data_IF_470116252634
#
_entry.id   IF_470116252634
#
_cell.length_a   1.000
_cell.length_b   1.000
_cell.length_c   1.000
_cell.angle_alpha   90.00
_cell.angle_beta   90.00
_cell.angle_gamma   90.00
#
_symmetry.space_group_name_H-M   'P 1'
#
loop_
_entity.id
_entity.type
_entity.pdbx_description
1 polymer ?
#
# COMPACT_ATOMS: atom_id res chain seq x y z
N UNK A 1 13.51 13.71 10.32
CA UNK A 1 11.86 13.64 10.16
C UNK A 1 11.88 14.35 8.69
N UNK A 2 10.91 13.77 8.48
CA UNK A 2 10.01 14.38 7.32
C UNK A 2 8.41 14.65 7.81
N UNK A 3 8.30 16.07 7.82
CA UNK A 3 7.03 16.34 8.07
C UNK A 3 6.43 16.09 7.10
N UNK A 4 5.34 15.19 7.32
CA UNK A 4 3.95 15.12 6.06
C UNK A 4 3.32 16.37 5.95
N UNK A 5 3.28 17.07 5.46
CA UNK A 5 2.66 18.30 4.37
C UNK A 5 1.06 17.69 4.48
N UNK A 6 0.49 17.56 5.31
CA UNK A 6 -1.03 17.48 5.47
C UNK A 6 -1.42 18.53 4.36
N UNK A 7 -1.70 18.37 3.57
CA UNK A 7 -2.77 19.19 2.72
C UNK A 7 -4.35 19.39 3.31
N UNK A 8 -4.87 20.34 3.84
CA UNK A 8 -6.38 20.40 4.62
C UNK A 8 -7.16 21.18 3.14
N UNK A 9 -7.97 20.52 3.01
CA UNK A 9 -9.02 20.93 2.05
C UNK A 9 -10.48 20.99 3.20
N UNK A 10 -11.32 22.02 2.41
CA UNK A 10 -12.43 22.29 2.83
C UNK A 10 -13.71 21.68 2.21
N UNK A 11 -14.28 20.81 3.35
CA UNK A 11 -15.30 19.96 2.85
C UNK A 11 -16.70 19.58 3.42
N UNK A 12 -17.73 19.45 2.69
CA UNK A 12 -18.72 19.30 3.62
C UNK A 12 -18.25 17.89 5.01
N UNK A 13 -18.97 18.53 6.06
CA UNK A 13 -18.77 17.48 7.41
C UNK A 13 -20.02 17.54 8.07
N UNK A 14 -20.30 16.52 8.80
CA UNK A 14 -21.65 16.09 9.79
C UNK A 14 -20.90 15.96 11.32
N UNK A 15 -20.64 17.00 12.23
CA UNK A 15 -20.34 16.77 13.26
C UNK A 15 -21.65 16.41 14.23
N UNK A 16 -21.04 15.22 14.91
CA UNK A 16 -22.01 14.55 16.03
C UNK A 16 -21.41 14.69 16.90
N UNK A 17 -21.98 13.75 18.38
CA UNK A 17 -21.58 13.74 19.15
C UNK A 17 -20.94 12.24 19.13
N UNK A 18 -19.29 12.39 20.18
CA UNK A 18 -18.54 11.02 20.12
C UNK A 18 -19.53 9.74 20.66
N UNK A 19 -20.33 9.41 21.24
CA UNK A 19 -21.15 8.79 21.90
C UNK A 19 -21.75 8.21 20.51
N UNK A 20 -22.14 8.97 19.84
CA UNK A 20 -22.67 8.29 18.15
C UNK A 20 -21.84 8.07 16.83
N UNK A 21 -20.15 8.64 17.33
CA UNK A 21 -19.75 8.40 16.28
C UNK A 21 -19.41 6.88 15.27
N UNK A 22 -19.48 5.78 15.97
CA UNK A 22 -19.05 4.61 15.13
C UNK A 22 -21.06 4.37 14.55
N UNK A 23 -21.97 4.62 15.09
CA UNK A 23 -22.93 4.43 14.51
C UNK A 23 -23.15 5.24 12.91
N UNK A 24 -23.18 6.73 13.13
CA UNK A 24 -22.76 7.63 11.98
C UNK A 24 -21.73 7.31 10.89
N UNK A 25 -20.38 6.83 11.43
CA UNK A 25 -19.17 6.07 10.45
C UNK A 25 -19.74 5.10 9.83
N UNK A 26 -20.23 4.12 10.76
CA UNK A 26 -21.11 2.91 9.73
C UNK A 26 -22.04 3.11 8.49
N UNK A 27 -23.08 4.15 9.05
CA UNK A 27 -24.33 4.55 8.26
C UNK A 27 -23.37 4.88 6.67
N UNK A 28 -22.50 6.41 6.98
CA UNK A 28 -21.56 6.86 6.12
C UNK A 28 -20.64 6.29 4.72
N UNK A 29 -20.48 4.99 5.52
CA UNK A 29 -19.25 4.32 4.70
C UNK A 29 -20.70 2.98 3.89
N UNK A 30 -21.72 2.98 4.26
CA UNK A 30 -22.69 1.78 3.82
C UNK A 30 -23.62 2.55 2.74
N UNK A 31 -24.27 4.23 2.90
CA UNK A 31 -24.63 4.23 2.36
C UNK A 31 -24.08 5.49 1.11
N UNK A 32 -22.65 5.32 0.95
CA UNK A 32 -21.78 5.69 0.32
C UNK A 32 -21.86 7.58 0.50
N UNK A 33 -22.51 8.44 1.73
CA UNK A 33 -22.41 9.30 2.11
C UNK A 33 -20.63 9.56 2.46
N UNK A 34 -20.49 9.08 2.81
CA UNK A 34 -18.46 9.28 3.39
C UNK A 34 -17.81 9.91 1.84
N UNK A 35 -17.08 10.69 2.52
CA UNK A 35 -16.19 11.76 1.67
C UNK A 35 -14.73 11.07 1.81
N UNK A 36 -14.08 9.78 0.62
CA UNK A 36 -13.10 9.06 0.52
C UNK A 36 -11.47 9.96 1.01
N UNK A 37 -11.03 9.26 1.58
CA UNK A 37 -9.72 10.18 1.88
C UNK A 37 -8.88 11.20 2.94
N UNK A 38 -10.51 11.27 3.31
CA UNK A 38 -10.67 12.87 4.28
C UNK A 38 -10.55 12.09 5.47
N UNK A 39 -9.53 12.63 6.75
CA UNK A 39 -9.88 11.85 7.92
C UNK A 39 -11.12 12.91 8.78
N UNK A 40 -11.43 12.25 9.74
CA UNK A 40 -12.13 12.33 10.68
C UNK A 40 -11.60 13.83 11.34
N UNK A 41 -12.33 14.77 12.41
CA UNK A 41 -11.93 15.71 12.76
C UNK A 41 -12.54 15.47 14.42
N UNK A 42 -11.66 15.04 15.53
CA UNK A 42 -12.28 15.37 16.99
C UNK A 42 -12.23 16.75 16.94
N UNK A 43 -13.41 17.72 17.80
CA UNK A 43 -13.54 18.73 18.02
C UNK A 43 -14.32 18.95 19.51
N UNK A 44 -13.55 19.03 20.78
CA UNK A 44 -14.32 18.40 22.06
C UNK A 44 -14.91 16.94 22.16
N UNK A 45 -16.41 17.32 22.53
CA UNK A 45 -17.15 16.46 22.51
C UNK A 45 -17.07 15.78 21.76
N UNK A 46 -17.11 16.15 20.37
CA UNK A 46 -17.35 16.03 18.97
C UNK A 46 -17.24 15.23 17.91
N UNK A 47 -16.90 14.44 16.81
CA UNK A 47 -16.55 14.21 16.13
C UNK A 47 -17.03 14.47 14.48
N UNK A 48 -16.21 15.51 13.76
CA UNK A 48 -16.83 15.78 12.48
C UNK A 48 -16.06 14.48 11.42
N UNK A 49 -17.35 13.90 10.87
CA UNK A 49 -17.01 13.28 9.31
C UNK A 49 -17.11 14.35 8.11
N UNK A 50 -16.19 13.42 7.57
CA UNK A 50 -16.11 14.32 6.00
C UNK A 50 -17.36 13.66 5.00
N UNK A 51 -18.18 14.28 4.44
CA UNK A 51 -19.89 13.52 3.77
C UNK A 51 -19.60 14.61 2.40
N UNK A 52 -19.65 13.48 1.28
CA UNK A 52 -20.17 14.45 -0.01
C UNK A 52 -20.76 15.20 -0.76
N UNK A 53 -22.07 15.68 0.37
CA UNK A 53 -23.07 16.63 0.05
C UNK A 53 -23.20 16.93 1.32
N UNK A 54 -24.16 18.05 1.60
CA UNK A 54 -25.12 18.23 2.32
C UNK A 54 -26.54 17.96 2.32
N UNK A 55 -26.79 17.42 1.37
CA UNK A 55 -28.15 16.54 1.42
C UNK A 55 -28.56 15.09 1.72
N UNK A 56 -27.53 14.97 2.45
CA UNK A 56 -27.15 13.51 2.93
C UNK A 56 -28.64 12.93 3.97
N UNK A 57 -29.29 11.34 3.34
CA UNK A 57 -30.16 11.07 4.29
C UNK A 57 -30.10 10.41 5.31
N UNK A 58 -30.29 10.60 6.93
CA UNK A 58 -30.08 10.20 7.49
C UNK A 58 -31.13 9.10 8.22
N UNK A 59 -30.96 8.20 8.71
CA UNK A 59 -32.04 7.65 9.72
C UNK A 59 -32.48 8.15 11.17
N UNK A 60 -33.39 7.82 11.28
CA UNK A 60 -34.23 8.64 12.80
C UNK A 60 -33.36 7.26 14.13
N UNK A 61 -33.30 6.18 13.48
CA UNK A 61 -32.76 5.30 14.44
C UNK A 61 -31.05 6.12 14.88
N UNK A 62 -30.62 6.57 14.16
CA UNK A 62 -29.25 7.56 14.68
C UNK A 62 -29.30 8.43 15.82
N UNK A 63 -30.72 8.94 16.17
CA UNK A 63 -31.04 9.63 16.89
C UNK A 63 -30.35 10.10 18.19
N UNK A 64 -29.66 11.29 17.55
CA UNK A 64 -28.99 12.50 17.68
C UNK A 64 -29.30 14.13 17.19
N UNK A 65 -28.93 14.83 17.66
CA UNK A 65 -28.62 16.22 17.00
C UNK A 65 -27.37 15.99 16.44
N UNK A 66 -26.90 16.55 15.15
CA UNK A 66 -26.10 17.19 14.77
C UNK A 66 -26.18 18.37 13.84
N UNK A 67 -25.27 18.68 13.13
CA UNK A 67 -24.82 20.11 12.32
C UNK A 67 -24.30 19.43 11.52
N UNK A 68 -24.64 20.15 10.50
CA UNK A 68 -23.93 19.69 9.03
C UNK A 68 -23.35 21.33 8.27
N UNK A 69 -22.06 21.12 8.03
CA UNK A 69 -21.41 22.40 7.73
C UNK A 69 -20.06 22.31 6.88
N UNK A 70 -19.65 23.44 6.70
CA UNK A 70 -18.53 23.32 5.82
C UNK A 70 -17.40 23.28 6.90
N UNK A 71 -16.20 22.37 7.04
CA UNK A 71 -15.22 22.01 8.27
C UNK A 71 -14.19 21.72 7.05
N UNK A 72 -12.58 21.89 7.80
CA UNK A 72 -11.07 21.61 6.77
C UNK A 72 -10.73 20.30 7.70
N UNK A 73 -10.18 19.29 6.67
CA UNK A 73 -9.98 18.14 6.73
C UNK A 73 -8.59 18.09 6.32
N UNK A 74 -8.09 17.27 7.07
CA UNK A 74 -6.59 16.39 6.81
C UNK A 74 -7.01 15.26 5.31
N UNK A 75 -6.48 15.61 4.46
CA UNK A 75 -6.10 14.51 3.30
C UNK A 75 -4.97 13.59 3.44
N UNK A 76 -5.71 12.30 3.55
CA UNK A 76 -4.93 11.31 3.31
C UNK A 76 -4.52 11.48 1.57
N UNK A 77 -3.25 11.87 1.13
CA UNK A 77 -2.59 11.29 0.44
C UNK A 77 -2.80 9.32 -0.11
N UNK A 78 -4.19 9.34 -1.04
CA UNK A 78 -3.87 7.95 -1.21
C UNK A 78 -2.48 7.58 -2.03
N UNK A 79 -1.84 6.52 -1.51
CA UNK A 79 -0.66 5.98 -2.13
C UNK A 79 -1.17 5.59 -3.53
N UNK A 80 -0.80 5.99 -4.79
CA UNK A 80 -1.01 5.27 -6.15
C UNK A 80 -0.58 3.82 -5.65
N UNK A 81 -1.08 2.93 -6.43
CA UNK A 81 -0.67 2.14 -6.40
C UNK A 81 0.75 2.02 -7.54
N UNK A 82 1.96 1.17 -6.80
CA UNK A 82 2.85 1.01 -7.27
C UNK A 82 2.83 0.18 -8.55
N UNK A 83 4.26 0.49 -9.62
CA UNK A 83 4.10 0.10 -11.24
C UNK A 83 4.50 -1.59 -10.95
N UNK A 84 4.06 -2.65 -11.63
CA UNK A 84 3.79 -3.84 -11.38
C UNK A 84 6.01 -4.43 -11.45
N UNK A 85 5.98 -4.98 -10.37
CA UNK A 85 7.08 -5.92 -10.09
C UNK A 85 7.15 -6.92 -10.12
N UNK A 86 8.49 -7.79 -9.63
CA UNK A 86 8.29 -9.55 -8.89
C UNK A 86 9.28 -8.95 -6.95
N UNK A 87 8.81 -9.55 -6.38
CA UNK A 87 9.56 -9.58 -5.07
C UNK A 87 10.45 -10.69 -4.86
N UNK A 88 11.72 -10.55 -4.77
CA UNK A 88 12.40 -11.47 -4.31
C UNK A 88 12.89 -11.22 -2.99
N UNK A 89 12.13 -11.13 -1.90
CA UNK A 89 12.87 -10.90 -0.07
C UNK A 89 12.74 -9.49 -0.11
N UNK A 90 13.58 -8.89 0.43
CA UNK A 90 13.99 -7.59 -0.18
C UNK A 90 14.47 -6.77 -1.25
N UNK A 91 14.22 -7.45 -2.24
CA UNK A 91 14.34 -6.53 -3.62
C UNK A 91 13.06 -6.67 -4.46
N UNK A 92 12.85 -5.80 -5.14
CA UNK A 92 11.67 -5.48 -6.21
C UNK A 92 12.47 -5.33 -7.20
N UNK A 93 11.87 -6.19 -8.42
CA UNK A 93 12.37 -6.42 -10.18
C UNK A 93 11.22 -5.44 -10.87
N UNK A 94 11.25 -4.23 -11.28
CA UNK A 94 10.56 -3.30 -12.58
C UNK A 94 11.16 -4.17 -13.84
N UNK A 95 10.00 -4.03 -14.55
CA UNK A 95 10.19 -3.95 -16.15
C UNK A 95 10.43 -2.95 -16.62
N UNK A 96 10.15 -1.40 -16.46
CA UNK A 96 10.32 -0.03 -17.32
C UNK A 96 11.88 0.47 -16.03
N UNK A 97 12.47 0.89 -17.13
CA UNK A 97 13.40 2.06 -16.33
C UNK A 97 12.89 3.19 -16.07
N UNK A 98 12.50 3.16 -14.63
CA UNK A 98 11.97 4.34 -14.45
C UNK A 98 12.52 4.55 -12.77
N UNK A 99 13.30 5.33 -12.52
CA UNK A 99 14.00 5.57 -10.76
C UNK A 99 13.05 6.35 -10.22
N UNK A 100 11.90 7.51 -10.88
CA UNK A 100 11.46 7.77 -10.10
C UNK A 100 10.22 6.81 -9.40
N UNK A 101 9.41 5.93 -9.91
CA UNK A 101 8.54 5.01 -9.82
C UNK A 101 10.03 4.31 -8.83
N UNK A 102 10.83 3.90 -9.04
CA UNK A 102 11.77 2.77 -8.13
C UNK A 102 11.69 3.33 -6.48
N UNK A 103 11.72 5.00 -6.62
CA UNK A 103 12.07 5.50 -5.48
C UNK A 103 10.59 5.33 -4.17
N UNK A 104 9.31 5.44 -5.43
CA UNK A 104 8.40 5.64 -4.65
C UNK A 104 8.00 4.32 -4.67
N UNK A 105 7.67 3.33 -5.33
CA UNK A 105 8.16 1.74 -4.58
C UNK A 105 8.51 1.73 -3.18
N UNK A 106 10.25 2.34 -3.14
CA UNK A 106 10.89 2.10 -2.06
C UNK A 106 9.96 2.80 -0.74
N UNK A 107 9.63 3.88 -0.98
CA UNK A 107 8.88 4.78 0.13
C UNK A 107 7.33 3.83 0.52
N UNK A 108 6.55 3.03 -0.39
CA UNK A 108 5.81 2.70 -0.27
C UNK A 108 5.92 1.42 0.60
N UNK A 109 6.77 0.70 0.73
CA UNK A 109 6.81 -0.61 0.99
C UNK A 109 8.12 -0.79 2.02
N UNK A 110 8.23 -0.32 3.26
CA UNK A 110 9.47 -0.46 4.08
C UNK A 110 9.95 -2.01 4.11
N UNK A 111 9.77 -3.03 3.47
CA UNK A 111 10.30 -4.49 3.26
C UNK A 111 11.27 -4.19 2.50
N UNK A 112 11.24 -3.55 1.27
CA UNK A 112 12.06 -3.13 0.16
C UNK A 112 13.40 -2.34 0.82
N UNK A 113 14.75 -2.99 0.30
CA UNK A 113 15.81 -2.46 0.86
C UNK A 113 16.49 -1.97 -0.53
N UNK A 114 16.01 -2.74 -2.22
CA UNK A 114 16.58 -2.47 -3.52
C UNK A 114 15.34 -2.56 -4.56
N UNK A 115 15.37 -1.60 -5.25
CA UNK A 115 14.68 -2.01 -6.86
C UNK A 115 15.71 -2.02 -7.87
N UNK A 116 15.53 -3.14 -8.69
CA UNK A 116 16.08 -3.39 -10.05
C UNK A 116 15.53 -3.24 -10.91
N UNK A 117 16.20 -2.91 -12.17
CA UNK A 117 15.58 -3.12 -13.17
C UNK A 117 16.63 -3.92 -13.98
N UNK A 118 15.55 -4.71 -15.16
CA UNK A 118 16.56 -6.42 -15.73
C UNK A 118 16.62 -5.63 -16.91
N UNK A 119 17.93 -5.69 -16.95
CA UNK A 119 18.50 -4.73 -18.37
C UNK A 119 18.60 -5.96 -19.77
N UNK A 120 18.32 -7.11 -19.30
CA UNK A 120 18.42 -8.08 -20.42
C UNK A 120 17.41 -9.27 -20.08
N UNK A 121 17.09 -9.81 -21.56
CA UNK A 121 16.42 -11.30 -21.25
C UNK A 121 16.80 -12.40 -19.93
N UNK A 122 16.64 -13.44 -20.06
CA UNK A 122 17.30 -14.42 -19.28
C UNK A 122 18.19 -14.99 -20.56
N UNK A 123 19.58 -15.53 -20.11
CA UNK A 123 20.59 -16.13 -21.12
C UNK A 123 21.78 -16.57 -20.40
N UNK A 124 22.29 -17.33 -21.39
CA UNK A 124 23.61 -18.35 -21.04
C UNK A 124 23.05 -19.42 -20.40
N UNK A 125 23.66 -20.62 -19.98
CA UNK A 125 24.03 -22.11 -19.12
C UNK A 125 23.21 -21.53 -17.64
N UNK A 126 23.76 -20.80 -16.75
CA UNK A 126 23.38 -20.11 -15.94
C UNK A 126 22.43 -19.79 -15.86
N UNK A 127 21.50 -19.38 -17.26
CA UNK A 127 19.92 -18.79 -17.26
C UNK A 127 20.42 -16.90 -16.07
N UNK A 128 20.86 -16.71 -16.16
CA UNK A 128 21.15 -15.32 -15.39
C UNK A 128 20.68 -13.84 -16.23
N UNK A 129 20.60 -12.42 -15.56
CA UNK A 129 19.80 -11.40 -16.29
C UNK A 129 21.07 -10.56 -15.56
N UNK A 130 20.97 -9.79 -16.31
CA UNK A 130 21.52 -8.14 -15.99
C UNK A 130 20.86 -7.11 -15.77
N UNK A 131 21.09 -6.83 -14.30
CA UNK A 131 20.38 -5.90 -13.73
C UNK A 131 20.93 -4.20 -13.60
N UNK A 132 20.47 -3.26 -13.45
CA UNK A 132 20.88 -1.97 -12.87
C UNK A 132 19.87 -1.51 -11.61
N UNK A 133 20.77 -0.99 -10.68
CA UNK A 133 19.87 -0.44 -9.53
C UNK A 133 19.24 0.54 -10.03
N UNK A 134 17.53 0.87 -9.78
CA UNK A 134 17.35 1.99 -9.75
C UNK A 134 17.06 2.66 -8.80
N UNK A 135 16.70 2.22 -7.12
CA UNK A 135 17.02 3.11 -6.09
C UNK A 135 17.16 2.06 -4.79
N UNK A 136 17.50 2.61 -3.80
CA UNK A 136 17.81 2.05 -2.68
C UNK A 136 19.38 1.42 -2.23
N UNK A 137 19.34 0.46 -1.55
CA UNK A 137 20.77 0.12 -1.53
C UNK A 137 20.99 -0.62 -2.80
N UNK A 138 22.26 -0.29 -3.04
CA UNK A 138 23.67 -0.64 -4.40
C UNK A 138 23.50 -2.60 -4.02
N UNK A 139 22.58 -3.33 -4.23
CA UNK A 139 23.16 -4.73 -4.49
C UNK A 139 22.24 -5.89 -5.18
N UNK A 140 22.39 -6.53 -5.36
CA UNK A 140 21.76 -7.96 -5.67
C UNK A 140 21.53 -9.33 -5.23
N UNK A 141 21.91 -9.23 -3.97
CA UNK A 141 22.06 -9.57 -3.03
C UNK A 141 20.86 -9.88 -1.77
N UNK A 142 19.69 -10.92 -1.49
CA UNK A 142 18.92 -10.39 -0.48
C UNK A 142 18.67 -11.54 0.09
N UNK A 143 17.60 -12.09 1.30
CA UNK A 143 17.42 -13.03 2.05
C UNK A 143 16.14 -13.75 1.62
N UNK A 144 15.77 -14.46 1.21
CA UNK A 144 14.31 -15.16 0.67
C UNK A 144 13.76 -16.41 1.67
N UNK A 145 12.42 -15.98 2.00
CA UNK A 145 11.91 -16.89 2.90
C UNK A 145 10.91 -17.53 1.96
N UNK A 146 10.39 -19.00 2.01
CA UNK A 146 9.34 -19.36 1.29
C UNK A 146 9.14 -21.07 2.22
N UNK A 147 7.95 -20.45 2.22
CA UNK A 147 7.71 -22.45 2.97
C UNK A 147 8.43 -22.69 4.25
N UNK A 148 8.77 -21.27 5.55
CA UNK A 148 9.77 -21.39 6.38
C UNK A 148 11.03 -21.77 6.07
N UNK A 149 11.60 -22.09 4.74
CA UNK A 149 13.03 -21.98 4.30
C UNK A 149 13.63 -20.65 3.87
N UNK A 150 14.58 -20.80 4.72
CA UNK A 150 15.47 -19.77 4.05
C UNK A 150 16.75 -19.73 3.25
N UNK A 151 16.85 -18.68 2.51
CA UNK A 151 17.74 -18.95 0.96
C UNK A 151 18.37 -17.77 0.71
N UNK A 152 19.83 -17.68 0.83
CA UNK A 152 20.40 -16.27 0.36
C UNK A 152 20.80 -16.56 -0.99
N UNK A 153 20.55 -15.26 -1.75
CA UNK A 153 20.31 -15.41 -3.31
C UNK A 153 20.90 -13.89 -3.53
N UNK A 154 21.89 -14.48 -4.80
CA UNK A 154 22.29 -13.56 -5.43
C UNK A 154 22.09 -13.37 -7.19
N UNK A 155 21.29 -12.49 -7.38
CA UNK A 155 20.13 -12.52 -8.53
C UNK A 155 21.23 -12.04 -9.81
N UNK A 156 22.66 -11.56 -9.58
CA UNK A 156 23.40 -11.17 -10.74
C UNK A 156 24.55 -12.18 -11.55
N UNK A 157 24.03 -14.01 -10.52
CA UNK A 157 24.90 -14.90 -10.66
C UNK A 157 23.84 -15.92 -10.88
N UNK A 158 22.85 -16.05 -9.96
CA UNK A 158 21.85 -17.56 -10.52
C UNK A 158 20.31 -16.86 -10.56
N UNK A 159 19.75 -17.82 -11.75
CA UNK A 159 18.55 -17.43 -11.70
C UNK A 159 17.28 -18.07 -10.37
N UNK A 160 16.74 -16.73 -10.55
CA UNK A 160 15.65 -17.53 -9.20
C UNK A 160 14.17 -16.49 -9.63
N UNK A 161 12.72 -17.72 -9.82
CA UNK A 161 11.81 -17.08 -9.31
C UNK A 161 10.88 -17.21 -8.42
N UNK A 162 10.31 -16.29 -7.58
CA UNK A 162 9.68 -16.62 -6.19
C UNK A 162 7.90 -17.13 -6.84
N UNK A 163 7.52 -16.91 -8.29
CA UNK A 163 6.42 -17.62 -9.06
C UNK A 163 6.76 -19.22 -8.93
N UNK A 164 7.55 -19.75 -8.98
CA UNK A 164 7.49 -21.32 -8.88
C UNK A 164 7.91 -21.63 -7.00
N UNK A 165 7.58 -21.01 -6.24
CA UNK A 165 7.45 -21.36 -5.15
C UNK A 165 6.51 -22.58 -5.23
N UNK A 166 5.04 -22.40 -5.37
CA UNK A 166 4.01 -23.75 -5.37
C UNK A 166 4.29 -24.57 -6.18
N UNK A 167 4.90 -24.90 -7.37
CA UNK A 167 5.67 -25.86 -8.48
C UNK A 167 6.64 -26.29 -7.27
N UNK A 168 7.62 -25.85 -6.57
CA UNK A 168 8.68 -26.69 -5.70
C UNK A 168 7.62 -27.30 -4.59
N UNK A 169 7.10 -26.81 -3.96
CA UNK A 169 6.39 -27.40 -3.16
C UNK A 169 5.47 -28.59 -3.71
N UNK A 170 4.68 -28.41 -4.80
CA UNK A 170 4.02 -29.40 -5.25
C UNK A 170 4.60 -30.99 -5.63
N UNK A 171 6.07 -30.83 -6.07
CA UNK A 171 7.12 -31.93 -6.17
C UNK A 171 7.57 -32.08 -4.65
N UNK A 172 7.73 -31.10 -4.04
CA UNK A 172 8.35 -31.97 -2.42
C UNK A 172 6.75 -32.76 -2.13
N UNK A 173 5.64 -32.64 -2.23
CA UNK A 173 4.83 -33.62 -1.58
C UNK A 173 4.69 -34.65 -2.33
N UNK A 174 5.21 -34.83 -3.76
CA UNK A 174 5.12 -36.09 -4.88
C UNK A 174 6.51 -37.02 -4.01
N UNK A 175 7.52 -36.49 -3.30
CA UNK A 175 8.18 -37.32 -2.79
C UNK A 175 8.13 -38.02 -1.95
N UNK A 176 7.99 -39.41 -1.64
CA UNK A 176 8.02 -40.50 -0.70
C UNK A 176 9.07 -40.71 0.29
N UNK A 177 8.78 -40.76 1.61
CA UNK A 177 10.32 -40.43 2.10
C UNK A 177 11.08 -42.37 1.55
#
# INVERSE_FOLDING_TARGET
>A
MTVKRFMTVGQWGIKVPKSKGESFRRYLLGSGGWCPNLKPVADGDFLIFPIVSDEIALPDELGCDYDIGRYEFESRERSREPARHELIGGIAIMQDDDPAEAEYLLKSRPSIHTVLHCESPVFGEYRIKKFKVLAGVETTRTSYIEYNNRFTIDLAVAYFSARLANERQRVLGLMKE
#
